data_IF_600953281435
#
_entry.id   IF_600953281435
#
_cell.length_a   1.000
_cell.length_b   1.000
_cell.length_c   1.000
_cell.angle_alpha   90.00
_cell.angle_beta   90.00
_cell.angle_gamma   90.00
#
_symmetry.space_group_name_H-M   'P 1'
#
loop_
_entity.id
_entity.type
_entity.pdbx_description
1 polymer ?
#
# COMPACT_ATOMS: atom_id res chain seq x y z
N UNK A 1 -7.67 3.56 -24.07
CA UNK A 1 -6.94 4.92 -23.59
C UNK A 1 -5.80 5.20 -25.18
N UNK A 2 -5.06 4.20 -25.29
CA UNK A 2 -4.29 4.12 -26.82
C UNK A 2 -4.96 4.95 -27.48
N UNK A 3 -6.25 4.33 -28.20
CA UNK A 3 -6.51 4.46 -29.17
C UNK A 3 -7.23 6.10 -29.43
N UNK A 4 -7.68 6.37 -27.79
CA UNK A 4 -8.02 8.33 -27.96
C UNK A 4 -6.83 8.84 -27.19
N UNK A 5 -6.20 8.60 -26.83
CA UNK A 5 -5.31 9.38 -26.39
C UNK A 5 -3.36 9.75 -27.80
N UNK A 6 -3.64 9.01 -28.61
CA UNK A 6 -2.49 8.74 -29.30
C UNK A 6 -1.25 7.71 -28.82
N UNK A 7 -1.32 7.45 -27.78
CA UNK A 7 -0.15 6.82 -26.88
C UNK A 7 -0.24 5.16 -26.94
N UNK A 8 1.29 5.12 -26.33
CA UNK A 8 1.59 3.51 -26.85
C UNK A 8 1.93 2.86 -25.36
N UNK A 9 1.02 2.79 -24.32
CA UNK A 9 1.38 1.86 -23.34
C UNK A 9 0.92 0.43 -23.05
N UNK A 10 1.40 -0.64 -22.89
CA UNK A 10 1.42 -1.94 -22.27
C UNK A 10 0.96 -2.46 -20.64
N UNK A 11 1.02 -3.15 -20.84
CA UNK A 11 0.04 -3.85 -19.37
C UNK A 11 0.47 -3.06 -18.56
N UNK A 12 2.21 -3.43 -18.38
CA UNK A 12 3.34 -3.01 -17.67
C UNK A 12 3.60 -1.54 -17.11
N UNK A 13 3.32 -0.65 -17.93
CA UNK A 13 3.47 0.55 -18.21
C UNK A 13 2.29 0.93 -17.21
N UNK A 14 0.91 0.73 -17.40
CA UNK A 14 -0.11 0.87 -16.75
C UNK A 14 0.03 0.79 -15.35
N UNK A 15 0.76 -0.32 -14.66
CA UNK A 15 0.89 -0.87 -13.97
C UNK A 15 1.70 -0.11 -12.88
N UNK A 16 2.59 0.47 -13.48
CA UNK A 16 3.80 1.05 -13.11
C UNK A 16 3.35 2.51 -12.75
N UNK A 17 2.34 3.00 -13.61
CA UNK A 17 1.79 3.91 -14.09
C UNK A 17 0.96 4.17 -12.23
N UNK A 18 0.36 3.41 -11.92
CA UNK A 18 -0.46 3.15 -10.59
C UNK A 18 0.36 3.01 -9.29
N UNK A 19 1.38 2.24 -9.78
CA UNK A 19 2.36 2.03 -8.66
C UNK A 19 2.65 3.44 -8.46
N UNK A 20 3.35 4.38 -9.19
CA UNK A 20 4.41 5.70 -9.25
C UNK A 20 2.94 6.56 -8.56
N UNK A 21 1.85 6.49 -9.13
CA UNK A 21 0.59 7.21 -8.27
C UNK A 21 0.13 6.78 -6.74
N UNK A 22 0.14 5.70 -6.31
CA UNK A 22 0.09 5.37 -5.59
C UNK A 22 1.64 6.08 -4.58
N UNK A 23 2.39 5.72 -4.77
CA UNK A 23 3.96 6.14 -3.95
C UNK A 23 3.75 7.67 -3.87
N UNK A 24 3.19 8.53 -4.84
CA UNK A 24 3.37 9.39 -4.60
C UNK A 24 1.87 9.96 -3.52
N UNK A 25 0.61 9.69 -3.87
CA UNK A 25 -0.59 9.57 -2.17
C UNK A 25 0.79 9.55 -1.21
N UNK A 26 0.86 8.13 -1.35
CA UNK A 26 1.99 7.51 0.51
C UNK A 26 2.99 8.78 0.80
N UNK A 27 3.97 9.50 -0.18
CA UNK A 27 4.59 10.73 0.06
C UNK A 27 3.77 11.82 0.58
N UNK A 28 2.60 12.12 -0.14
CA UNK A 28 1.93 13.36 0.61
C UNK A 28 1.03 13.44 2.22
N UNK A 29 1.04 12.04 2.12
CA UNK A 29 0.13 11.72 3.80
C UNK A 29 1.59 11.97 4.32
N UNK A 30 2.09 11.22 4.05
CA UNK A 30 3.72 11.19 5.11
C UNK A 30 4.04 12.96 5.58
N UNK A 31 4.00 14.11 4.47
CA UNK A 31 4.38 14.94 4.38
C UNK A 31 3.57 16.06 5.21
N UNK A 32 2.00 15.13 5.21
CA UNK A 32 0.90 15.80 5.45
C UNK A 32 0.46 15.80 7.22
N UNK A 33 1.71 14.67 7.61
CA UNK A 33 2.21 14.00 8.94
C UNK A 33 1.41 13.09 9.50
N UNK A 34 0.75 12.12 8.39
CA UNK A 34 0.55 10.94 8.91
C UNK A 34 1.08 9.88 8.98
N UNK A 35 1.19 9.50 10.01
CA UNK A 35 2.41 8.63 10.93
C UNK A 35 1.86 6.72 10.36
N UNK A 36 3.71 6.48 10.10
CA UNK A 36 3.15 4.51 9.69
C UNK A 36 2.38 3.91 10.94
N UNK A 37 2.56 4.26 12.11
CA UNK A 37 1.76 3.73 12.54
C UNK A 37 -0.02 4.33 12.42
N UNK A 38 -0.61 4.73 11.93
CA UNK A 38 -2.20 4.83 11.79
C UNK A 38 -2.41 4.39 10.44
N UNK A 39 -1.44 3.30 9.69
CA UNK A 39 -1.70 2.22 8.88
C UNK A 39 -2.08 0.80 9.68
N UNK A 40 -3.26 1.06 10.77
CA UNK A 40 -3.88 0.36 11.03
C UNK A 40 -5.43 0.02 10.98
N UNK A 41 -6.05 -1.05 11.72
CA UNK A 41 -7.92 -1.66 11.84
C UNK A 41 -7.94 -0.98 13.64
N UNK A 42 -9.67 -0.70 13.09
CA UNK A 42 -10.33 -0.30 14.37
C UNK A 42 -10.26 -1.70 15.32
N UNK A 43 -9.51 -1.32 16.54
CA UNK A 43 -9.95 -2.64 17.55
C UNK A 43 -10.29 -3.86 17.84
N UNK A 44 -11.65 -2.99 17.43
CA UNK A 44 -12.53 -4.87 17.33
C UNK A 44 -12.25 -5.17 15.96
N UNK A 45 -11.49 -4.93 14.79
CA UNK A 45 -11.13 -6.06 13.94
C UNK A 45 -10.18 -6.41 14.97
N UNK A 46 -8.96 -6.02 15.10
CA UNK A 46 -7.93 -6.71 15.34
C UNK A 46 -7.86 -7.50 16.93
N UNK A 47 -8.94 -7.25 17.76
CA UNK A 47 -8.75 -8.18 19.35
C UNK A 47 -10.51 -9.09 19.61
N UNK A 48 -11.69 -8.60 18.71
CA UNK A 48 -12.58 -8.96 19.08
C UNK A 48 -13.26 -10.10 17.90
N UNK A 49 -13.13 -11.37 18.69
CA UNK A 49 -13.20 -12.56 17.53
C UNK A 49 -14.92 -12.60 16.97
N UNK A 50 -14.58 -12.99 15.15
CA UNK A 50 -16.05 -12.83 15.02
C UNK A 50 -16.83 -14.30 15.76
N UNK A 51 -18.31 -13.40 16.16
CA UNK A 51 -18.73 -14.80 17.47
C UNK A 51 -19.53 -16.03 16.83
N UNK A 52 -19.92 -15.38 15.56
CA UNK A 52 -20.54 -16.69 15.07
C UNK A 52 -19.89 -16.93 13.66
N UNK A 53 -20.63 -18.33 12.92
CA UNK A 53 -20.53 -18.90 11.58
C UNK A 53 -19.15 -19.31 11.66
N UNK A 54 -18.60 -19.45 9.73
CA UNK A 54 -17.70 -20.30 9.29
C UNK A 54 -16.49 -19.62 9.79
N UNK A 55 -16.12 -18.50 10.14
CA UNK A 55 -15.46 -17.47 10.75
C UNK A 55 -15.00 -17.16 12.10
N UNK A 56 -15.81 -18.04 12.72
CA UNK A 56 -15.87 -18.35 13.88
C UNK A 56 -14.48 -17.59 14.55
N UNK A 57 -14.41 -16.99 16.15
CA UNK A 57 -13.15 -17.37 16.49
C UNK A 57 -11.59 -16.91 15.90
N UNK A 58 -11.77 -16.00 14.56
CA UNK A 58 -11.16 -15.33 13.55
C UNK A 58 -10.89 -13.74 14.42
N UNK A 59 -9.75 -13.03 14.32
CA UNK A 59 -9.48 -11.34 14.16
C UNK A 59 -8.84 -11.31 12.86
N UNK A 60 -8.43 -9.87 12.69
CA UNK A 60 -7.79 -9.51 11.55
C UNK A 60 -6.25 -9.81 11.86
N UNK A 61 -5.01 -10.51 10.76
CA UNK A 61 -3.91 -10.69 11.48
C UNK A 61 -2.78 -9.52 10.69
N UNK A 62 -3.85 -8.30 10.87
CA UNK A 62 -2.99 -7.30 10.07
C UNK A 62 -1.05 -7.48 10.79
N UNK A 63 -0.69 -7.65 11.85
CA UNK A 63 0.50 -7.66 11.86
C UNK A 63 1.27 -8.14 11.42
N UNK A 64 0.73 -9.71 10.53
CA UNK A 64 1.19 -10.05 10.24
C UNK A 64 1.53 -10.06 8.61
N UNK A 65 0.77 -8.96 8.07
CA UNK A 65 0.04 -8.79 6.76
C UNK A 65 1.08 -7.64 6.34
N UNK A 66 0.89 -6.76 7.11
CA UNK A 66 1.05 -5.36 7.05
C UNK A 66 2.86 -4.99 6.55
N UNK A 67 3.79 -5.52 7.40
CA UNK A 67 5.33 -6.23 6.88
C UNK A 67 5.86 -6.34 6.12
N UNK A 68 4.96 -7.28 5.04
CA UNK A 68 5.07 -8.24 4.30
C UNK A 68 4.28 -7.21 3.05
N UNK A 69 3.45 -6.61 3.03
CA UNK A 69 2.40 -5.74 1.97
C UNK A 69 3.64 -4.68 2.08
N UNK A 70 4.49 -3.55 3.06
CA UNK A 70 5.18 -2.72 2.86
C UNK A 70 6.67 -3.74 2.29
N UNK A 71 6.92 -4.91 1.96
CA UNK A 71 8.19 -5.24 1.53
C UNK A 71 7.76 -5.23 -0.12
N UNK A 72 6.78 -6.04 -0.15
CA UNK A 72 6.01 -6.09 -1.84
C UNK A 72 6.42 -4.94 -2.41
N UNK A 73 5.76 -3.64 -1.34
CA UNK A 73 5.40 -2.22 -2.21
C UNK A 73 7.33 -2.03 -2.06
N UNK A 74 8.25 -2.13 -1.89
CA UNK A 74 9.20 -1.61 -2.18
C UNK A 74 9.34 -0.84 -1.06
N UNK A 75 9.28 -1.07 0.09
CA UNK A 75 8.79 -0.08 1.45
C UNK A 75 9.85 -0.57 2.54
N UNK A 76 10.46 0.54 3.04
CA UNK A 76 10.48 0.33 4.98
C UNK A 76 9.76 -0.19 5.73
N UNK A 77 10.41 -1.04 6.97
CA UNK A 77 9.26 -1.50 8.04
C UNK A 77 8.73 -0.82 8.68
N UNK A 78 8.75 0.75 7.96
CA UNK A 78 8.00 2.08 8.61
C UNK A 78 7.55 2.29 7.91
N UNK A 79 6.75 1.27 6.61
CA UNK A 79 6.16 1.86 5.98
C UNK A 79 6.04 3.24 4.85
N UNK A 80 7.55 3.49 5.09
CA UNK A 80 8.24 4.83 4.17
C UNK A 80 8.50 3.99 2.84
N UNK A 81 8.37 4.56 1.54
CA UNK A 81 9.03 4.15 0.37
C UNK A 81 10.64 4.59 0.43
N UNK A 82 11.24 3.18 -0.36
CA UNK A 82 12.59 3.51 -0.01
C UNK A 82 12.98 4.47 -1.33
N UNK A 83 14.48 4.82 -0.73
CA UNK A 83 14.96 5.26 -2.01
C UNK A 83 14.92 4.88 -3.80
N UNK A 84 15.34 3.59 -4.00
CA UNK A 84 15.89 2.68 -4.95
C UNK A 84 14.24 2.48 -5.65
N UNK A 85 13.36 2.54 -4.76
CA UNK A 85 11.77 2.52 -5.26
C UNK A 85 11.52 3.46 -5.88
N UNK A 86 11.51 5.08 -5.24
CA UNK A 86 11.70 6.31 -5.92
C UNK A 86 12.31 6.13 -6.99
N UNK A 87 13.79 5.91 -7.03
CA UNK A 87 13.99 6.08 -8.56
C UNK A 87 13.54 5.28 -9.36
N UNK A 88 13.37 4.33 -9.51
CA UNK A 88 12.41 3.26 -10.46
C UNK A 88 11.01 4.12 -10.51
N UNK A 89 10.24 4.70 -10.05
CA UNK A 89 9.06 5.34 -10.38
C UNK A 89 9.60 6.81 -11.20
N UNK A 90 10.60 7.40 -11.09
CA UNK A 90 11.01 8.70 -11.46
C UNK A 90 10.83 9.45 -10.42
N UNK A 91 10.97 9.56 -9.39
CA UNK A 91 10.14 10.29 -7.83
C UNK A 91 11.42 10.67 -7.36
N UNK A 92 12.16 10.27 -7.74
CA UNK A 92 13.75 11.31 -6.70
C UNK A 92 14.62 10.77 -8.39
#
# INVERSE_FOLDING_TARGET
YNAICGTEHDANSILEAGDRIYNIEKLFNLEAGIKPEEDTLPKRLLEEPIPAGPSKGNVSKLKEMLPKYYAERGWTKEGIPTDEKLQALGLK
#
